data_IF_043193598851
#
_entry.id   IF_043193598851
#
_cell.length_a   1.000
_cell.length_b   1.000
_cell.length_c   1.000
_cell.angle_alpha   90.00
_cell.angle_beta   90.00
_cell.angle_gamma   90.00
#
_symmetry.space_group_name_H-M   'P 1'
#
loop_
_entity.id
_entity.type
_entity.pdbx_description
1 polymer ?
#
# COMPACT_ATOMS: atom_id res chain seq x y z
N UNK A 1 13.64 29.50 -31.65
CA UNK A 1 14.70 28.29 -33.01
C UNK A 1 15.31 27.65 -31.76
N UNK A 2 14.44 26.57 -31.45
CA UNK A 2 14.74 25.23 -31.97
C UNK A 2 16.07 24.73 -32.64
N UNK A 3 16.73 24.03 -31.19
CA UNK A 3 17.02 22.17 -31.66
C UNK A 3 16.79 21.25 -30.53
N UNK A 4 16.72 20.13 -30.74
CA UNK A 4 16.54 19.44 -29.96
C UNK A 4 17.70 18.01 -29.25
N UNK A 5 17.65 17.52 -28.37
CA UNK A 5 18.77 16.61 -28.59
C UNK A 5 18.22 15.44 -27.93
N UNK A 6 18.07 14.17 -29.16
CA UNK A 6 18.08 12.53 -29.19
C UNK A 6 17.94 11.87 -28.33
N UNK A 7 16.86 10.84 -28.33
CA UNK A 7 16.70 10.65 -27.20
C UNK A 7 17.58 8.68 -27.70
N UNK A 8 18.05 8.65 -26.78
CA UNK A 8 18.62 6.85 -26.90
C UNK A 8 17.86 5.93 -25.74
N UNK A 9 17.46 4.69 -26.83
CA UNK A 9 16.63 3.66 -26.99
C UNK A 9 17.36 2.73 -25.47
N UNK A 10 16.74 2.24 -24.89
CA UNK A 10 17.03 1.10 -24.02
C UNK A 10 16.53 0.43 -24.11
N UNK A 11 16.71 -1.06 -24.09
CA UNK A 11 15.85 -2.46 -24.64
C UNK A 11 15.28 -3.00 -23.33
N UNK A 12 13.91 -2.80 -23.18
CA UNK A 12 13.12 -3.84 -22.36
C UNK A 12 13.15 -4.88 -22.63
N UNK A 13 13.87 -6.32 -21.34
CA UNK A 13 14.06 -7.51 -21.46
C UNK A 13 12.57 -7.95 -21.40
N UNK A 14 11.87 -8.80 -21.86
CA UNK A 14 10.44 -8.88 -21.42
C UNK A 14 10.43 -10.38 -20.71
N UNK A 15 10.10 -10.75 -19.83
CA UNK A 15 9.67 -12.04 -18.94
C UNK A 15 8.32 -12.59 -18.43
N UNK A 16 7.58 -12.87 -19.79
CA UNK A 16 6.08 -13.81 -19.31
C UNK A 16 6.10 -14.77 -18.45
N UNK A 17 5.25 -15.11 -17.74
CA UNK A 17 5.49 -16.70 -17.30
C UNK A 17 3.65 -16.56 -16.77
N UNK A 18 3.51 -17.27 -18.11
CA UNK A 18 1.77 -17.41 -17.70
C UNK A 18 1.71 -19.33 -17.36
N UNK A 19 1.27 -19.21 -16.36
CA UNK A 19 0.62 -20.88 -15.43
C UNK A 19 -0.68 -20.91 -15.63
N UNK A 20 -1.06 -21.45 -16.42
CA UNK A 20 -2.65 -22.12 -16.21
C UNK A 20 -2.33 -23.03 -15.47
N UNK A 21 -2.95 -23.81 -14.58
CA UNK A 21 -3.71 -24.94 -13.95
C UNK A 21 -4.77 -24.98 -13.60
N UNK A 22 -5.77 -25.48 -14.66
CA UNK A 22 -6.77 -25.99 -14.73
C UNK A 22 -6.76 -27.42 -14.03
N UNK A 23 -7.88 -27.40 -12.24
CA UNK A 23 -8.08 -28.95 -12.29
C UNK A 23 -9.69 -29.08 -12.03
N UNK A 24 -10.26 -29.60 -12.90
CA UNK A 24 -11.68 -29.77 -12.39
C UNK A 24 -11.94 -30.96 -12.00
N UNK A 25 -12.63 -30.86 -10.73
CA UNK A 25 -13.21 -32.62 -10.18
C UNK A 25 -14.38 -32.35 -9.44
N UNK A 26 -15.26 -32.65 -10.45
CA UNK A 26 -16.85 -33.12 -9.95
C UNK A 26 -16.70 -34.73 -9.21
N UNK A 27 -17.96 -33.98 -7.99
CA UNK A 27 -18.33 -35.32 -7.96
C UNK A 27 -19.62 -35.36 -6.86
N UNK A 28 -20.85 -35.91 -7.73
CA UNK A 28 -21.97 -35.64 -7.34
C UNK A 28 -22.75 -36.75 -6.39
N UNK A 29 -23.85 -36.38 -4.96
CA UNK A 29 -24.81 -37.03 -4.92
C UNK A 29 -24.79 -38.22 -3.89
N UNK A 30 -25.48 -37.67 -3.07
CA UNK A 30 -26.93 -38.55 -2.27
C UNK A 30 -27.07 -38.64 -0.70
N UNK A 31 -28.07 -38.13 -0.36
CA UNK A 31 -29.06 -37.31 0.61
C UNK A 31 -29.08 -38.54 2.31
N UNK A 32 -29.40 -38.11 3.21
CA UNK A 32 -29.38 -38.58 4.53
C UNK A 32 -29.57 -37.99 5.45
N UNK A 33 -30.70 -37.91 6.07
CA UNK A 33 -31.21 -37.34 7.06
C UNK A 33 -30.55 -37.11 8.65
N UNK A 34 -30.76 -36.03 9.46
CA UNK A 34 -30.82 -36.51 10.91
C UNK A 34 -29.84 -36.60 11.53
N UNK A 35 -28.90 -35.71 12.26
CA UNK A 35 -28.42 -35.94 13.61
C UNK A 35 -28.36 -34.38 13.94
N UNK A 36 -28.80 -33.90 14.80
CA UNK A 36 -28.51 -32.48 16.29
C UNK A 36 -27.19 -33.16 16.90
N UNK A 37 -26.25 -32.67 16.11
CA UNK A 37 -25.51 -32.74 17.18
C UNK A 37 -24.66 -31.00 17.07
N UNK A 38 -24.99 -30.32 18.12
CA UNK A 38 -24.19 -29.29 18.53
C UNK A 38 -23.01 -29.46 19.14
N UNK A 39 -21.97 -29.87 18.13
CA UNK A 39 -20.57 -29.22 18.39
C UNK A 39 -20.24 -27.82 18.54
N UNK A 40 -20.22 -27.88 19.61
CA UNK A 40 -19.76 -26.03 20.13
C UNK A 40 -18.11 -26.70 19.92
N UNK A 41 -17.53 -26.49 18.83
CA UNK A 41 -16.51 -25.98 18.16
C UNK A 41 -16.19 -24.70 18.55
N UNK A 42 -15.18 -25.50 20.20
CA UNK A 42 -14.48 -23.85 20.59
C UNK A 42 -13.14 -24.14 19.70
N UNK A 43 -13.41 -23.35 18.71
CA UNK A 43 -12.12 -22.36 17.87
C UNK A 43 -11.00 -22.20 18.98
N UNK A 44 -10.52 -22.94 18.78
CA UNK A 44 -8.76 -23.19 19.52
C UNK A 44 -8.56 -21.24 19.10
N UNK A 45 -8.61 -20.52 20.29
CA UNK A 45 -8.06 -19.60 20.54
C UNK A 45 -6.74 -19.37 19.93
N UNK A 46 -6.65 -18.99 18.42
CA UNK A 46 -5.33 -18.74 18.25
C UNK A 46 -4.32 -17.68 19.20
N UNK A 47 -3.97 -18.20 19.64
CA UNK A 47 -2.83 -17.21 20.58
C UNK A 47 -2.05 -16.34 19.94
N UNK A 48 -2.69 -15.31 19.12
CA UNK A 48 -2.39 -14.28 18.84
C UNK A 48 -2.08 -13.33 19.84
N UNK A 49 -0.43 -12.81 19.33
CA UNK A 49 -0.26 -11.45 19.93
C UNK A 49 -0.91 -10.27 20.45
N UNK A 50 -0.59 -9.29 21.29
CA UNK A 50 -1.01 -8.39 21.48
C UNK A 50 -1.55 -6.90 19.72
N UNK A 51 -2.70 -7.77 19.63
CA UNK A 51 -3.15 -7.06 18.39
C UNK A 51 -2.83 -5.52 18.27
N UNK A 52 -3.42 -4.41 19.14
CA UNK A 52 -3.63 -3.38 19.14
C UNK A 52 -1.69 -3.21 19.52
N UNK A 53 -0.74 -3.58 20.15
CA UNK A 53 0.80 -3.17 19.64
C UNK A 53 0.92 -3.68 18.07
N UNK A 54 0.56 -4.77 17.91
CA UNK A 54 0.80 -5.20 16.01
C UNK A 54 0.16 -4.07 15.49
N UNK A 55 -0.50 -3.56 15.63
CA UNK A 55 -1.19 -2.51 15.18
C UNK A 55 -0.89 -0.83 15.26
N UNK A 56 0.24 -0.88 16.36
CA UNK A 56 0.55 0.49 16.37
C UNK A 56 2.01 0.57 16.14
N UNK A 57 2.31 -1.17 16.58
CA UNK A 57 3.84 -0.77 15.67
C UNK A 57 4.42 -0.94 14.02
N UNK A 58 2.99 -1.48 13.53
CA UNK A 58 3.13 -1.47 12.16
C UNK A 58 2.94 0.22 11.86
N UNK A 59 1.58 0.75 11.77
CA UNK A 59 1.46 2.16 11.85
C UNK A 59 2.19 3.04 12.11
N UNK A 60 3.11 3.07 13.28
CA UNK A 60 4.50 3.64 13.01
C UNK A 60 5.92 3.46 12.02
N UNK A 61 5.54 2.14 11.30
CA UNK A 61 6.68 1.32 10.34
C UNK A 61 6.28 2.15 8.77
N UNK A 62 4.87 1.97 8.92
CA UNK A 62 4.31 2.83 7.32
C UNK A 62 4.45 4.21 7.52
N UNK A 63 4.55 4.93 8.77
CA UNK A 63 4.53 6.29 8.63
C UNK A 63 6.54 6.60 8.83
N UNK A 64 7.44 5.71 8.93
CA UNK A 64 8.75 5.75 8.32
C UNK A 64 8.90 6.44 6.76
N UNK A 65 9.90 7.20 6.73
CA UNK A 65 10.58 7.23 5.24
C UNK A 65 11.44 6.44 5.20
N UNK A 66 11.04 5.83 3.89
CA UNK A 66 12.26 4.59 3.87
C UNK A 66 13.04 4.97 2.31
N UNK A 67 14.67 4.72 3.12
CA UNK A 67 15.49 6.08 2.37
C UNK A 67 15.58 4.80 1.11
N UNK A 68 15.80 5.92 -0.01
CA UNK A 68 15.81 5.33 -1.66
C UNK A 68 14.74 4.71 -2.01
N UNK A 69 13.55 4.66 -1.76
CA UNK A 69 12.21 4.08 -2.20
C UNK A 69 11.87 5.37 -3.30
N UNK A 70 11.95 6.27 -3.49
CA UNK A 70 12.13 7.80 -4.04
C UNK A 70 12.84 7.21 -5.18
N UNK A 71 12.70 6.96 -6.60
CA UNK A 71 13.61 6.60 -7.63
C UNK A 71 14.28 8.13 -8.24
N UNK A 72 14.03 9.69 -7.89
CA UNK A 72 13.88 10.35 -8.26
C UNK A 72 14.89 11.18 -7.33
N UNK A 73 15.42 10.52 -5.77
CA UNK A 73 15.59 10.95 -4.59
C UNK A 73 17.40 10.56 -5.24
N UNK A 74 18.23 11.26 -4.35
CA UNK A 74 19.65 10.95 -4.18
C UNK A 74 19.80 9.80 -3.97
N UNK A 75 20.83 8.80 -4.08
CA UNK A 75 20.95 7.43 -2.96
C UNK A 75 20.65 7.42 -1.85
N UNK A 76 20.66 6.94 -1.32
CA UNK A 76 20.71 7.02 0.26
C UNK A 76 22.41 6.58 0.46
N UNK A 77 23.03 7.10 1.63
CA UNK A 77 24.16 6.94 2.79
C UNK A 77 23.87 5.75 3.63
N UNK A 78 25.15 5.12 3.85
CA UNK A 78 24.98 4.13 4.98
C UNK A 78 24.44 4.28 5.80
N UNK A 79 24.71 6.04 6.29
CA UNK A 79 24.41 6.65 7.99
C UNK A 79 22.87 6.78 7.53
N UNK A 80 22.12 7.45 7.00
CA UNK A 80 21.13 7.67 6.52
C UNK A 80 19.91 6.36 6.86
N UNK A 81 20.69 5.10 5.56
CA UNK A 81 19.74 3.87 6.23
C UNK A 81 20.35 2.82 7.54
N UNK A 82 21.21 3.39 8.29
CA UNK A 82 21.52 2.72 9.73
C UNK A 82 20.70 3.30 10.63
N UNK A 83 20.26 5.04 10.16
CA UNK A 83 19.57 5.73 10.95
C UNK A 83 18.18 5.44 11.28
N UNK A 84 18.21 4.80 9.66
CA UNK A 84 16.40 4.64 9.51
C UNK A 84 16.71 3.25 10.24
N UNK A 85 16.84 2.13 10.03
CA UNK A 85 17.25 0.76 10.61
C UNK A 85 17.36 1.08 12.26
N UNK A 86 17.71 2.02 12.71
CA UNK A 86 17.88 2.23 14.59
C UNK A 86 16.21 2.25 14.69
N UNK A 87 15.07 3.59 13.83
CA UNK A 87 14.39 3.84 14.37
C UNK A 87 13.45 2.90 14.41
N UNK A 88 13.40 1.91 13.09
CA UNK A 88 12.87 0.75 12.67
C UNK A 88 12.71 -0.42 13.32
N UNK A 89 13.95 -0.55 14.19
CA UNK A 89 13.90 -2.17 15.01
C UNK A 89 13.26 -2.62 15.99
N UNK A 90 13.06 -1.45 16.84
CA UNK A 90 11.88 -1.57 18.48
C UNK A 90 11.08 -1.67 17.73
N UNK A 91 10.42 -1.51 16.41
CA UNK A 91 8.97 -1.71 15.97
C UNK A 91 8.87 -2.83 15.19
N UNK A 92 9.75 -3.02 14.18
CA UNK A 92 9.71 -4.28 13.72
C UNK A 92 9.75 -5.46 14.89
N UNK A 93 10.43 -5.48 15.74
CA UNK A 93 10.83 -6.69 17.17
C UNK A 93 9.18 -6.59 17.73
N UNK A 94 8.16 -5.18 17.68
CA UNK A 94 7.61 -5.33 18.52
C UNK A 94 6.24 -6.02 17.39
N UNK A 95 6.18 -5.67 16.50
CA UNK A 95 5.22 -6.23 15.83
C UNK A 95 5.54 -7.64 15.15
N UNK A 96 6.63 -8.12 15.19
CA UNK A 96 6.95 -9.46 15.24
C UNK A 96 6.39 -10.21 16.00
N UNK A 97 6.23 -9.71 17.33
CA UNK A 97 6.41 -10.11 18.76
C UNK A 97 4.67 -10.83 18.57
N UNK A 98 4.33 -10.01 17.91
CA UNK A 98 2.73 -9.75 18.43
C UNK A 98 1.45 -9.91 17.40
N UNK A 99 2.52 -10.04 16.15
CA UNK A 99 1.25 -10.74 14.90
C UNK A 99 1.19 -12.09 14.87
N UNK A 100 0.05 -12.09 13.94
CA UNK A 100 -0.45 -13.92 14.18
C UNK A 100 0.44 -15.06 13.36
N UNK A 101 0.50 -15.88 13.76
CA UNK A 101 1.48 -17.31 13.67
C UNK A 101 1.37 -17.42 11.69
N UNK A 102 0.37 -17.11 10.70
CA UNK A 102 0.28 -17.07 9.50
C UNK A 102 0.74 -16.01 9.18
N UNK A 103 1.05 -14.13 9.79
CA UNK A 103 2.10 -13.25 8.88
C UNK A 103 3.65 -13.60 9.44
N UNK A 104 3.76 -14.26 10.37
CA UNK A 104 5.53 -14.20 10.43
C UNK A 104 5.93 -14.40 9.39
N UNK A 105 6.28 -14.83 8.32
CA UNK A 105 6.90 -15.40 7.50
C UNK A 105 6.71 -14.27 6.93
N UNK A 106 5.93 -12.55 6.93
CA UNK A 106 5.85 -11.90 5.98
C UNK A 106 6.53 -10.63 6.68
N UNK A 107 6.41 -10.70 8.44
CA UNK A 107 7.06 -9.62 8.79
C UNK A 107 8.06 -10.19 8.76
N UNK A 108 9.00 -11.04 8.86
CA UNK A 108 10.00 -11.94 8.70
C UNK A 108 10.83 -10.86 7.56
N UNK A 109 10.06 -10.74 6.26
CA UNK A 109 10.62 -10.16 5.39
C UNK A 109 10.75 -8.58 5.47
N UNK A 110 10.22 -7.94 6.36
CA UNK A 110 9.80 -6.73 6.57
C UNK A 110 10.95 -6.25 7.64
N UNK A 111 11.20 -7.49 8.63
CA UNK A 111 12.60 -7.18 9.74
C UNK A 111 14.08 -7.68 8.39
N UNK A 112 13.88 -8.45 7.96
CA UNK A 112 15.27 -8.79 6.67
C UNK A 112 15.43 -7.26 6.21
N UNK A 113 14.81 -6.28 5.97
CA UNK A 113 14.81 -4.79 5.11
C UNK A 113 15.96 -3.84 6.31
N UNK A 114 15.11 -4.09 7.65
CA UNK A 114 15.67 -3.54 8.73
C UNK A 114 17.15 -4.22 8.55
N UNK A 115 17.38 -5.56 8.52
CA UNK A 115 18.79 -5.49 8.92
C UNK A 115 19.60 -5.46 7.77
N UNK A 116 19.63 -5.21 6.94
CA UNK A 116 19.84 -4.92 5.32
C UNK A 116 20.24 -3.23 5.99
N UNK A 117 19.20 -2.28 6.27
CA UNK A 117 19.36 -1.27 6.61
C UNK A 117 20.74 -1.18 7.86
N UNK A 118 20.30 -2.01 8.53
CA UNK A 118 21.59 -1.98 10.13
C UNK A 118 23.00 -2.08 9.26
N UNK A 119 23.54 -2.61 7.80
CA UNK A 119 24.02 -2.97 7.50
C UNK A 119 24.80 -1.77 6.39
N UNK A 120 24.24 -0.70 6.41
CA UNK A 120 24.34 0.35 5.32
C UNK A 120 24.27 -0.04 3.81
N UNK A 121 23.37 -0.90 3.76
CA UNK A 121 23.19 -1.53 2.90
C UNK A 121 22.16 -0.92 2.32
N UNK A 122 21.84 -0.76 0.14
CA UNK A 122 20.98 -0.42 -0.35
C UNK A 122 19.79 -1.74 -0.30
N UNK A 123 18.51 -1.16 0.04
CA UNK A 123 17.63 -1.99 -0.19
C UNK A 123 16.79 -2.45 -1.09
N UNK A 124 16.56 -3.56 -1.36
CA UNK A 124 15.85 -3.94 -2.73
C UNK A 124 14.66 -3.85 -3.02
N UNK A 125 13.75 -3.15 -3.30
CA UNK A 125 12.28 -2.77 -2.94
C UNK A 125 11.88 -3.88 -3.96
N UNK A 126 11.87 -3.83 -5.13
CA UNK A 126 11.15 -4.88 -6.50
C UNK A 126 11.60 -6.55 -5.94
N UNK A 127 12.55 -7.33 -5.95
CA UNK A 127 13.31 -8.29 -5.82
C UNK A 127 13.28 -9.29 -3.83
N UNK A 128 12.95 -7.97 -3.07
CA UNK A 128 12.69 -8.91 -1.96
C UNK A 128 11.51 -8.96 -1.66
N UNK A 129 10.85 -9.22 -1.98
CA UNK A 129 8.96 -9.30 -1.72
C UNK A 129 8.25 -8.59 -0.87
N UNK A 130 9.30 -7.28 -0.47
CA UNK A 130 8.93 -6.01 0.77
C UNK A 130 6.92 -5.83 0.52
N UNK A 131 7.12 -5.36 -0.71
CA UNK A 131 5.79 -4.95 -0.96
C UNK A 131 4.74 -5.82 -0.70
N UNK A 132 4.98 -7.22 -1.22
CA UNK A 132 3.67 -8.32 -1.10
C UNK A 132 3.72 -8.50 0.47
N UNK A 133 4.65 -8.50 1.07
CA UNK A 133 4.56 -9.01 2.62
C UNK A 133 4.08 -7.86 3.71
N UNK A 134 4.33 -6.20 3.05
CA UNK A 134 3.78 -5.10 3.74
C UNK A 134 2.05 -5.22 3.65
N UNK A 135 1.84 -5.16 2.18
CA UNK A 135 0.68 -5.86 1.46
C UNK A 135 -0.79 -6.39 2.57
N UNK A 136 0.18 -7.96 2.84
CA UNK A 136 -0.18 -8.63 3.84
C UNK A 136 -0.66 -8.51 4.90
N UNK A 137 0.41 -7.97 5.56
CA UNK A 137 0.33 -7.14 6.90
C UNK A 137 -1.09 -6.25 7.18
N UNK A 138 -0.60 -5.05 5.78
CA UNK A 138 -1.89 -3.94 6.27
C UNK A 138 -3.25 -4.32 5.73
N UNK A 139 -3.11 -5.57 5.02
CA UNK A 139 -4.95 -6.32 4.59
C UNK A 139 -5.04 -6.96 5.99
N UNK A 140 -4.62 -7.82 6.97
CA UNK A 140 -5.01 -7.75 8.19
C UNK A 140 -4.74 -6.69 9.18
N UNK A 141 -4.34 -5.62 9.31
CA UNK A 141 -4.57 -4.33 9.85
C UNK A 141 -5.98 -4.00 9.54
N UNK A 142 -6.19 -3.92 8.62
CA UNK A 142 -7.83 -3.62 8.16
C UNK A 142 -9.14 -3.87 8.84
N UNK A 143 -8.88 -5.71 8.86
CA UNK A 143 -9.69 -6.07 9.37
C UNK A 143 -9.66 -6.07 11.06
N UNK A 144 -8.31 -5.77 11.56
CA UNK A 144 -8.41 -6.92 13.03
C UNK A 144 -7.83 -5.48 13.89
N UNK A 145 -7.30 -3.50 13.43
CA UNK A 145 -6.87 -2.63 14.13
C UNK A 145 -8.24 -2.20 14.33
N UNK A 146 -9.38 -1.86 13.87
CA UNK A 146 -10.76 -1.42 13.95
C UNK A 146 -10.40 0.51 13.33
N UNK A 147 -9.39 0.65 12.61
CA UNK A 147 -9.43 2.01 12.14
C UNK A 147 -10.46 2.60 10.74
N UNK A 148 -11.08 3.33 11.22
CA UNK A 148 -11.72 4.24 9.88
C UNK A 148 -11.49 3.27 8.95
N UNK A 149 -12.30 3.26 7.96
CA UNK A 149 -12.26 2.50 6.79
C UNK A 149 -12.22 3.58 5.39
N UNK A 150 -10.87 4.21 4.55
CA UNK A 150 -11.22 4.48 3.35
C UNK A 150 -11.19 3.84 2.14
N UNK A 151 -12.29 3.38 1.91
CA UNK A 151 -12.51 2.43 0.81
C UNK A 151 -12.35 3.41 -0.48
N UNK A 152 -11.45 3.14 -1.31
CA UNK A 152 -11.21 3.57 -2.83
C UNK A 152 -11.61 3.05 -3.26
N UNK A 153 -12.40 3.31 -4.12
CA UNK A 153 -12.25 2.50 -5.74
C UNK A 153 -12.23 3.51 -6.93
N UNK A 154 -11.60 2.93 -7.82
CA UNK A 154 -10.95 3.36 -9.38
C UNK A 154 -11.76 2.85 -9.94
N UNK A 155 -13.20 3.39 -10.89
CA UNK A 155 -13.77 2.74 -11.61
C UNK A 155 -13.39 3.49 -13.25
N UNK A 156 -13.11 2.91 -14.03
CA UNK A 156 -12.70 3.11 -15.55
C UNK A 156 -11.90 4.96 -15.26
N UNK A 157 -10.75 5.11 -14.52
CA UNK A 157 -10.47 6.75 -14.32
C UNK A 157 -11.62 7.49 -13.57
N UNK A 158 -12.08 7.02 -12.53
CA UNK A 158 -12.97 7.79 -11.72
C UNK A 158 -12.83 7.41 -10.15
N UNK A 159 -12.13 8.15 -9.25
CA UNK A 159 -12.34 7.66 -7.64
C UNK A 159 -13.63 8.17 -7.25
N UNK A 160 -13.54 6.60 -6.19
CA UNK A 160 -14.77 6.91 -5.38
C UNK A 160 -14.84 6.25 -3.81
N UNK A 161 -15.74 6.92 -3.05
CA UNK A 161 -15.55 6.05 -1.95
C UNK A 161 -14.93 6.75 -0.65
N UNK A 162 -14.45 7.68 -1.17
CA UNK A 162 -14.14 8.98 -0.09
C UNK A 162 -15.52 9.57 0.94
N UNK A 163 -15.47 9.62 2.00
CA UNK A 163 -16.09 11.05 2.20
C UNK A 163 -15.58 12.33 2.11
N UNK A 164 -16.69 13.43 2.73
CA UNK A 164 -16.16 14.30 2.37
C UNK A 164 -15.29 15.04 3.57
N UNK A 165 -15.30 14.27 4.41
CA UNK A 165 -14.52 14.27 5.71
C UNK A 165 -14.33 13.36 6.70
N UNK A 166 -13.34 13.38 7.49
CA UNK A 166 -12.42 12.05 8.75
C UNK A 166 -12.30 12.86 9.74
N UNK A 167 -12.47 12.31 10.83
CA UNK A 167 -11.27 12.51 12.12
C UNK A 167 -9.82 12.11 11.78
N UNK A 168 -9.34 13.63 12.41
CA UNK A 168 -7.67 12.87 12.12
C UNK A 168 -7.59 11.97 13.69
N UNK A 169 -6.02 10.76 12.84
CA UNK A 169 -5.52 9.50 12.89
C UNK A 169 -5.74 8.50 13.05
N UNK A 170 -5.38 7.64 13.03
CA UNK A 170 -5.10 6.55 12.23
C UNK A 170 -6.31 5.63 11.13
N UNK A 171 -6.11 5.40 9.90
CA UNK A 171 -6.95 5.26 9.12
C UNK A 171 -6.80 4.10 8.32
N UNK A 172 -7.42 2.59 7.70
CA UNK A 172 -7.21 1.62 7.04
C UNK A 172 -7.78 2.15 5.83
N UNK A 173 -6.81 2.04 4.85
CA UNK A 173 -7.23 2.22 3.13
C UNK A 173 -7.06 1.43 2.32
N UNK A 174 -8.46 0.88 1.49
CA UNK A 174 -8.03 0.16 0.76
C UNK A 174 -8.44 0.61 -0.79
N UNK A 175 -7.66 0.16 -1.78
CA UNK A 175 -7.76 0.98 -2.87
C UNK A 175 -8.14 -0.71 -4.35
N UNK A 176 -9.31 -0.10 -4.77
CA UNK A 176 -10.07 -1.11 -6.14
C UNK A 176 -9.49 -0.88 -7.02
N UNK A 177 -9.53 -1.69 -8.46
CA UNK A 177 -9.67 -0.88 -9.47
C UNK A 177 -11.07 -2.12 -10.26
N UNK A 178 -11.18 -1.16 -10.36
CA UNK A 178 -12.73 -2.15 -11.63
C UNK A 178 -12.98 -1.34 -12.66
N UNK A 179 -13.45 -1.80 -13.82
CA UNK A 179 -13.89 -1.78 -15.12
C UNK A 179 -12.30 -1.70 -15.67
N UNK A 180 -12.61 -0.70 -16.90
CA UNK A 180 -11.44 -0.99 -18.17
C UNK A 180 -9.82 -1.19 -17.58
N UNK A 181 -9.01 -1.86 -18.01
CA UNK A 181 -7.73 -1.94 -17.36
C UNK A 181 -6.67 -0.71 -17.62
N UNK A 182 -7.04 -0.14 -19.03
CA UNK A 182 -6.63 0.10 -19.52
C UNK A 182 -6.29 2.00 -18.46
N UNK A 183 -7.50 2.71 -17.92
CA UNK A 183 -7.75 3.32 -16.97
C UNK A 183 -7.55 2.73 -15.67
N UNK A 184 -6.93 1.94 -15.05
CA UNK A 184 -6.63 0.98 -14.11
C UNK A 184 -5.95 2.26 -13.18
N UNK A 185 -5.58 2.57 -11.87
CA UNK A 185 -4.94 3.57 -11.12
C UNK A 185 -3.86 2.81 -10.63
N UNK A 186 -2.72 2.80 -11.28
CA UNK A 186 -1.13 2.54 -10.49
C UNK A 186 -0.85 2.18 -9.07
N UNK A 187 -1.37 3.30 -8.80
CA UNK A 187 -0.80 3.17 -6.85
C UNK A 187 -2.05 4.33 -6.71
N UNK A 188 -2.61 4.51 -5.64
CA UNK A 188 -3.49 5.22 -4.73
C UNK A 188 -2.49 5.88 -4.35
N UNK A 189 -2.22 7.55 -4.03
CA UNK A 189 -1.34 8.46 -3.23
C UNK A 189 -2.36 9.57 -1.96
N UNK A 190 -2.13 9.34 -0.98
CA UNK A 190 -2.61 9.77 -0.45
C UNK A 190 -2.16 11.18 0.21
N UNK A 191 -2.27 12.47 0.00
CA UNK A 191 -1.21 13.42 -0.07
C UNK A 191 -2.15 14.84 0.88
N UNK A 192 -1.09 14.99 2.09
CA UNK A 192 -1.28 16.23 3.06
C UNK A 192 -1.38 17.51 1.88
N UNK A 193 -2.10 18.48 1.82
CA UNK A 193 -1.49 19.84 0.97
C UNK A 193 -0.98 20.52 2.21
N UNK A 194 0.44 21.20 1.64
CA UNK A 194 1.11 21.80 2.62
C UNK A 194 0.72 22.93 2.77
N UNK A 195 1.01 23.41 4.64
CA UNK A 195 0.44 24.69 4.41
C UNK A 195 0.87 25.97 3.88
N UNK A 196 -0.10 26.54 3.79
CA UNK A 196 0.18 28.06 2.25
C UNK A 196 0.05 27.42 1.13
N UNK A 197 -0.06 26.17 0.28
CA UNK A 197 -0.50 25.93 -0.76
C UNK A 197 -1.64 25.84 -0.91
N UNK A 198 -2.03 25.47 -2.21
CA UNK A 198 -3.31 26.25 -3.01
C UNK A 198 -3.84 24.94 -3.95
N UNK A 199 -3.04 23.67 -3.54
CA UNK A 199 -2.85 22.32 -4.50
C UNK A 199 -4.95 22.47 -4.20
N UNK A 200 -5.20 21.39 -5.36
CA UNK A 200 -6.97 21.06 -5.87
C UNK A 200 -6.57 20.24 -6.16
N UNK A 201 -7.49 19.15 -6.35
CA UNK A 201 -7.30 17.72 -6.89
C UNK A 201 -7.54 17.90 -8.42
N UNK A 202 -8.71 19.26 -8.76
CA UNK A 202 -8.71 19.26 -10.41
C UNK A 202 -7.34 19.79 -11.22
N UNK A 203 -6.55 20.68 -10.05
CA UNK A 203 -5.11 21.30 -10.70
C UNK A 203 -4.08 20.35 -10.95
N UNK A 204 -4.42 18.73 -9.83
CA UNK A 204 -3.60 17.96 -10.00
C UNK A 204 -4.36 16.84 -11.61
N UNK A 205 -5.15 16.79 -11.66
CA UNK A 205 -5.73 15.86 -12.71
C UNK A 205 -5.62 16.34 -14.09
N UNK A 206 -5.86 17.93 -14.38
CA UNK A 206 -5.30 18.56 -15.20
C UNK A 206 -3.72 19.07 -15.64
N UNK A 207 -2.77 18.21 -14.63
CA UNK A 207 -1.51 18.59 -14.68
C UNK A 207 -1.29 19.94 -14.53
N UNK A 208 -1.66 20.56 -14.08
CA UNK A 208 -1.10 22.24 -13.55
C UNK A 208 -1.04 22.22 -12.17
N UNK A 209 -1.17 21.36 -11.63
CA UNK A 209 -0.57 21.02 -10.01
C UNK A 209 0.04 20.39 -9.58
N UNK A 210 1.98 20.18 -9.54
CA UNK A 210 2.55 19.32 -9.33
C UNK A 210 2.16 19.06 -7.78
N UNK A 211 1.69 17.15 -7.83
CA UNK A 211 1.23 16.98 -6.47
C UNK A 211 2.56 16.68 -5.12
N UNK A 212 4.23 16.27 -5.68
CA UNK A 212 5.16 16.21 -4.91
C UNK A 212 5.78 17.25 -4.40
N UNK A 213 5.72 18.31 -5.03
CA UNK A 213 6.29 20.08 -4.57
C UNK A 213 4.44 20.07 -3.48
N UNK A 214 3.49 20.25 -3.51
CA UNK A 214 2.82 21.16 -3.38
C UNK A 214 1.76 19.97 -1.62
N UNK A 215 2.32 18.94 -1.99
CA UNK A 215 1.81 17.87 -1.08
C UNK A 215 2.82 17.37 -0.29
N UNK A 216 2.77 16.87 0.76
CA UNK A 216 3.21 15.80 1.94
C UNK A 216 2.48 14.12 1.76
N UNK A 217 2.97 13.17 0.58
CA UNK A 217 2.49 11.98 -0.22
C UNK A 217 2.38 11.36 1.94
N UNK A 218 1.63 10.98 2.23
CA UNK A 218 1.38 10.03 3.82
C UNK A 218 1.60 9.11 3.03
N UNK A 219 0.67 8.45 2.48
CA UNK A 219 0.64 7.07 1.81
C UNK A 219 0.39 6.64 0.08
N UNK A 220 1.26 5.37 -0.18
CA UNK A 220 0.89 5.13 -1.41
C UNK A 220 -0.01 4.07 -1.30
N UNK A 221 -1.11 3.42 -2.05
CA UNK A 221 -1.65 2.05 -2.02
C UNK A 221 -1.47 1.69 -3.26
N UNK A 222 -1.20 0.11 -3.36
CA UNK A 222 -0.70 0.23 -5.07
C UNK A 222 -1.45 -1.30 -5.00
N UNK A 223 -2.45 -1.42 -5.84
CA UNK A 223 -3.52 -2.87 -6.08
C UNK A 223 -2.07 -3.95 -6.46
N UNK A 224 -2.26 -5.35 -6.11
CA UNK A 224 -2.21 -6.55 -7.04
C UNK A 224 -2.76 -6.65 -7.93
N UNK A 225 -2.44 -7.88 -8.90
CA UNK A 225 -3.28 -8.50 -9.84
C UNK A 225 -4.72 -8.80 -9.68
N UNK A 226 -5.71 -8.73 -9.53
CA UNK A 226 -7.07 -9.33 -8.95
C UNK A 226 -7.03 -8.93 -7.72
N UNK A 227 -6.48 -8.11 -6.54
CA UNK A 227 -6.83 -8.23 -5.42
C UNK A 227 -6.52 -6.49 -4.94
N UNK A 228 -7.36 -6.25 -3.97
CA UNK A 228 -7.63 -4.70 -3.79
C UNK A 228 -5.87 -4.50 -3.42
N UNK A 229 -5.57 -3.35 -3.04
CA UNK A 229 -4.34 -2.55 -2.68
C UNK A 229 -4.54 -2.69 -1.28
N UNK A 230 -3.73 -2.42 -0.12
CA UNK A 230 -3.98 -2.31 1.55
C UNK A 230 -2.93 -1.51 1.82
N UNK A 231 -3.27 -0.84 2.47
CA UNK A 231 -2.52 0.32 3.90
C UNK A 231 -2.94 0.61 4.76
N UNK A 232 -2.08 1.07 6.02
CA UNK A 232 -2.94 1.76 7.05
C UNK A 232 -1.63 3.81 6.65
N UNK A 233 -2.20 4.55 7.40
CA UNK A 233 -1.77 5.84 7.60
C UNK A 233 -2.56 6.79 8.95
N UNK A 234 -1.44 7.15 9.49
CA UNK A 234 -2.08 8.82 10.44
C UNK A 234 -2.37 9.97 9.59
N UNK A 235 -3.27 10.27 9.56
CA UNK A 235 -3.64 11.68 9.23
C UNK A 235 -3.78 12.49 10.18
N UNK A 236 -2.64 13.46 9.79
CA UNK A 236 -2.99 15.10 10.98
C UNK A 236 -4.19 15.70 10.26
N UNK A 237 -4.57 16.33 11.15
CA UNK A 237 -5.45 17.67 10.64
C UNK A 237 -4.93 18.15 9.14
N UNK A 238 -6.01 18.51 8.17
CA UNK A 238 -5.82 19.28 6.99
C UNK A 238 -6.68 18.76 5.99
N UNK A 239 -6.06 19.33 4.84
CA UNK A 239 -7.08 19.92 3.19
C UNK A 239 -5.73 18.23 2.42
N UNK A 240 -6.61 17.10 2.15
CA UNK A 240 -5.70 15.82 1.16
C UNK A 240 -6.55 15.98 -0.10
N UNK A 241 -4.93 15.92 -1.11
CA UNK A 241 -5.46 15.63 -2.35
C UNK A 241 -5.25 13.82 -2.15
N UNK A 242 -6.24 13.01 -2.94
CA UNK A 242 -5.72 11.74 -3.31
C UNK A 242 -6.16 11.40 -4.64
N UNK A 243 -4.74 11.13 -5.55
CA UNK A 243 -4.51 10.77 -6.40
C UNK A 243 -4.11 9.82 -7.18
N UNK A 244 -4.16 9.27 -8.14
CA UNK A 244 -3.59 7.89 -9.19
C UNK A 244 -3.21 8.20 -10.69
N UNK A 245 -1.90 7.48 -11.09
CA UNK A 245 -2.01 7.78 -12.40
C UNK A 245 -2.42 6.92 -12.73
N UNK A 246 -3.51 6.97 -13.72
CA UNK A 246 -3.89 5.67 -14.85
C UNK A 246 -3.07 4.96 -16.08
N UNK A 247 -2.88 3.80 -15.93
CA UNK A 247 -2.51 2.81 -16.99
C UNK A 247 -0.97 2.15 -16.57
N UNK A 248 -0.06 1.67 -17.04
CA UNK A 248 1.13 1.39 -16.33
C UNK A 248 2.22 2.08 -16.84
N UNK A 249 3.07 2.08 -15.77
CA UNK A 249 4.63 2.90 -16.33
C UNK A 249 5.23 2.18 -17.00
N UNK A 250 6.19 2.85 -17.85
CA UNK A 250 6.27 4.49 -17.49
C UNK A 250 5.45 5.26 -18.02
N UNK A 251 4.56 5.10 -19.28
CA UNK A 251 4.14 5.94 -19.61
C UNK A 251 2.71 6.41 -19.12
N UNK A 252 2.03 5.81 -17.95
CA UNK A 252 0.46 6.32 -17.36
C UNK A 252 -0.36 7.09 -18.34
N UNK A 253 -0.40 6.50 -19.58
CA UNK A 253 -0.82 7.21 -21.12
C UNK A 253 -2.74 7.65 -20.65
N UNK A 254 -3.23 7.11 -19.35
CA UNK A 254 -4.65 7.68 -19.23
C UNK A 254 -4.15 8.63 -18.26
N UNK A 255 -3.29 9.24 -17.83
CA UNK A 255 -3.46 10.39 -16.94
C UNK A 255 -3.62 10.30 -15.62
N UNK A 256 -3.81 11.46 -14.71
CA UNK A 256 -3.78 11.05 -13.43
C UNK A 256 -5.72 11.86 -12.95
N UNK A 257 -6.18 10.22 -12.22
CA UNK A 257 -7.67 11.26 -11.38
C UNK A 257 -7.23 11.40 -10.08
N UNK A 258 -7.76 12.17 -10.00
CA UNK A 258 -7.45 12.94 -8.65
C UNK A 258 -9.28 13.38 -7.96
N UNK A 259 -9.15 13.29 -6.51
CA UNK A 259 -10.40 13.19 -5.58
C UNK A 259 -9.57 14.21 -4.09
N UNK A 260 -10.25 15.40 -3.31
CA UNK A 260 -10.06 15.81 -2.11
C UNK A 260 -11.14 15.74 -1.10
N UNK A 261 -10.86 15.43 0.04
CA UNK A 261 -11.41 15.48 1.41
C UNK A 261 -10.38 16.32 2.41
N UNK A 262 -11.58 16.17 3.83
CA UNK A 262 -10.68 16.52 4.55
C UNK A 262 -10.69 16.06 6.18
N UNK A 263 -9.45 15.91 6.62
CA UNK A 263 -9.06 15.67 8.14
C UNK A 263 -9.30 16.81 9.22
N UNK A 264 -10.37 16.61 10.10
CA UNK A 264 -10.46 17.58 11.30
C UNK A 264 -10.60 17.18 12.92
#
# INVERSE_FOLDING_TARGET
MLSPSAGRRGAAAVLAAATLAAATACSSSSDGANATATASSAAAAATGGDVQAACTAELAINGLDLPGFDPDAPTPTAQELQAFAATAEPLATTLRANIPAELTSKVDVLVSVVNTAKQGKPIDYEGSGLIAAGQAVDAWMVDNCGYPKLAVTNNAGTLTGLPASVPAGPVAITFTNAGDPAKAGFVLLLAKVKDGATATAAGVAAGTTDLDTTTDIIAGVQPQPGTPGYGVAKLPTGHYIVASPLGTPPQFAGGVVAIEFDVQ
#
